data_IF_330706817318
#
_entry.id   IF_330706817318
#
_cell.length_a   1.000
_cell.length_b   1.000
_cell.length_c   1.000
_cell.angle_alpha   90.00
_cell.angle_beta   90.00
_cell.angle_gamma   90.00
#
_symmetry.space_group_name_H-M   'P 1'
#
loop_
_entity.id
_entity.type
_entity.pdbx_description
1 polymer ?
#
# COMPACT_ATOMS: atom_id res chain seq x y z
N UNK A 1 8.23 5.95 -5.90
CA UNK A 1 7.25 6.28 -5.97
C UNK A 1 6.67 4.86 -5.21
N UNK A 2 5.55 4.24 -4.69
CA UNK A 2 4.83 3.14 -3.99
C UNK A 2 5.47 1.86 -5.31
N UNK A 3 5.20 1.59 -6.33
CA UNK A 3 5.69 1.31 -7.85
C UNK A 3 7.07 0.85 -7.43
N UNK A 4 8.16 1.54 -6.56
CA UNK A 4 9.69 1.15 -6.60
C UNK A 4 9.75 0.79 -5.38
N UNK A 5 9.00 1.15 -4.29
CA UNK A 5 9.03 -0.23 -3.25
C UNK A 5 8.84 -1.36 -3.40
N UNK A 6 7.46 -1.74 -4.21
CA UNK A 6 6.70 -3.16 -4.89
C UNK A 6 7.91 -3.65 -5.43
N UNK A 7 8.75 -2.78 -6.36
CA UNK A 7 9.51 -3.68 -7.27
C UNK A 7 10.60 -4.53 -6.59
N UNK A 8 11.51 -3.69 -5.73
CA UNK A 8 12.14 -3.93 -4.73
C UNK A 8 11.93 -4.56 -3.47
N UNK A 9 11.05 -4.55 -3.42
CA UNK A 9 10.41 -6.01 -2.19
C UNK A 9 10.28 -7.14 -2.99
N UNK A 10 10.06 -7.22 -4.11
CA UNK A 10 9.79 -8.49 -4.84
C UNK A 10 10.94 -8.56 -5.90
N UNK A 11 11.85 -7.98 -5.55
CA UNK A 11 13.32 -8.43 -6.26
C UNK A 11 13.58 -10.15 -6.73
N UNK A 12 13.04 -10.78 -5.40
CA UNK A 12 13.92 -12.24 -5.15
C UNK A 12 12.41 -13.15 -4.94
N UNK A 13 11.29 -13.22 -5.54
CA UNK A 13 9.91 -13.74 -5.51
C UNK A 13 9.32 -13.49 -7.16
N UNK A 14 8.67 -14.53 -7.43
CA UNK A 14 8.45 -14.84 -8.74
C UNK A 14 6.83 -14.63 -8.62
N UNK A 15 6.41 -13.13 -8.81
CA UNK A 15 5.20 -12.53 -9.29
C UNK A 15 5.13 -11.60 -10.47
N UNK A 16 4.01 -11.86 -10.69
CA UNK A 16 3.21 -11.23 -12.26
C UNK A 16 3.17 -9.89 -12.05
N UNK A 17 3.83 -8.67 -13.21
CA UNK A 17 3.81 -7.14 -13.05
C UNK A 17 2.66 -6.79 -13.04
N UNK A 18 1.22 -7.51 -13.37
CA UNK A 18 0.09 -7.06 -12.64
C UNK A 18 -0.44 -7.28 -11.46
N UNK A 19 0.44 -8.45 -10.49
CA UNK A 19 0.01 -8.30 -9.48
C UNK A 19 1.23 -7.24 -8.84
N UNK A 20 2.21 -6.62 -9.10
CA UNK A 20 2.91 -5.56 -8.57
C UNK A 20 2.18 -4.22 -8.63
N UNK A 21 1.60 -3.96 -9.54
CA UNK A 21 1.03 -2.83 -10.14
C UNK A 21 -0.31 -3.21 -9.04
N UNK A 22 -1.00 -3.91 -9.06
CA UNK A 22 -1.88 -3.96 -8.50
C UNK A 22 -2.09 -3.80 -7.24
N UNK A 23 -0.61 -4.46 -6.48
CA UNK A 23 -0.49 -3.99 -5.15
C UNK A 23 -0.29 -2.58 -4.91
N UNK A 24 0.50 -2.14 -5.59
CA UNK A 24 0.84 -1.02 -6.11
C UNK A 24 -0.04 0.57 -5.91
N UNK A 25 -1.08 -0.08 -6.82
CA UNK A 25 -2.04 0.59 -6.93
C UNK A 25 -3.01 0.99 -5.90
N UNK A 26 -3.46 -0.61 -5.09
CA UNK A 26 -4.40 -0.46 -4.07
C UNK A 26 -3.57 0.43 -2.66
N UNK A 27 -2.17 0.49 -2.23
CA UNK A 27 -1.53 1.21 -1.39
C UNK A 27 -1.59 2.64 -1.92
N UNK A 28 -1.63 3.33 -3.00
CA UNK A 28 -1.68 4.59 -3.78
C UNK A 28 -3.08 5.01 -3.55
N UNK A 29 -3.69 4.24 -3.67
CA UNK A 29 -5.39 4.70 -3.44
C UNK A 29 -5.98 4.78 -2.61
N UNK A 30 -5.81 3.36 -1.63
CA UNK A 30 -5.94 3.74 0.18
C UNK A 30 -5.74 5.22 0.61
N UNK A 31 -3.93 5.60 0.11
CA UNK A 31 -3.45 6.87 0.74
C UNK A 31 -4.22 7.88 0.08
N UNK A 32 -4.88 8.36 -1.12
CA UNK A 32 -5.42 9.14 -1.50
C UNK A 32 -7.02 9.05 -1.12
N UNK A 33 -7.15 7.95 -0.63
CA UNK A 33 -8.42 8.08 -0.27
C UNK A 33 -9.00 8.47 1.11
N UNK A 34 -7.54 7.73 2.05
CA UNK A 34 -7.46 9.00 3.17
C UNK A 34 -7.21 10.09 3.46
N UNK A 35 -6.62 10.48 2.59
CA UNK A 35 -6.62 12.13 2.41
C UNK A 35 -7.62 12.86 1.32
N UNK A 36 -8.45 12.58 1.34
CA UNK A 36 -9.62 12.85 0.25
C UNK A 36 -10.59 13.43 1.60
N UNK A 37 -11.15 11.90 2.40
CA UNK A 37 -11.76 11.90 3.42
C UNK A 37 -11.21 12.95 4.98
N UNK A 38 -10.15 13.12 4.68
CA UNK A 38 -9.48 14.34 5.58
C UNK A 38 -10.08 15.66 5.50
N UNK A 39 -9.57 15.79 3.77
CA UNK A 39 -10.57 17.16 2.73
C UNK A 39 -11.90 17.01 3.93
N UNK A 40 -12.61 16.07 3.50
CA UNK A 40 -13.95 16.20 3.12
C UNK A 40 -14.75 16.33 4.55
N UNK A 41 -13.73 16.36 5.41
CA UNK A 41 -13.65 16.53 7.59
C UNK A 41 -13.57 17.58 7.50
N UNK A 42 -12.93 18.65 7.18
CA UNK A 42 -12.77 20.01 7.05
C UNK A 42 -11.13 20.12 7.62
N UNK A 43 -10.52 18.95 7.22
CA UNK A 43 -9.05 18.94 8.13
C UNK A 43 -9.37 19.14 9.53
N UNK A 44 -10.17 18.88 10.04
CA UNK A 44 -10.28 18.71 11.63
C UNK A 44 -9.33 17.89 12.72
N UNK A 45 -8.78 17.28 11.86
CA UNK A 45 -8.18 16.44 12.34
C UNK A 45 -6.67 16.31 12.41
N UNK A 46 -5.99 16.09 13.35
CA UNK A 46 -4.29 16.74 13.02
C UNK A 46 -3.74 15.55 11.83
N UNK A 47 -3.02 15.97 10.70
CA UNK A 47 -3.06 15.22 9.38
C UNK A 47 -1.72 14.00 9.88
N UNK A 48 -0.59 14.35 11.05
CA UNK A 48 0.31 13.47 11.11
C UNK A 48 -0.50 12.54 12.40
N UNK A 49 -1.77 12.39 12.72
CA UNK A 49 -2.09 11.15 13.51
C UNK A 49 -2.78 10.76 12.31
N UNK A 50 -3.34 10.77 11.36
CA UNK A 50 -4.26 9.76 10.30
C UNK A 50 -3.05 9.40 9.40
N UNK A 51 -1.84 10.38 9.15
CA UNK A 51 -0.04 9.37 8.27
C UNK A 51 0.24 8.06 9.42
N UNK A 52 0.35 8.60 10.83
CA UNK A 52 0.84 7.44 11.36
C UNK A 52 -0.59 6.01 11.64
N UNK A 53 -1.62 6.83 11.68
CA UNK A 53 -2.67 5.48 12.06
C UNK A 53 -2.65 4.53 10.52
N UNK A 54 -2.61 5.45 9.23
CA UNK A 54 -2.50 4.62 7.75
C UNK A 54 -0.94 4.08 7.70
N UNK A 55 0.03 4.55 8.94
CA UNK A 55 1.41 3.91 8.28
C UNK A 55 1.13 2.75 9.37
N UNK A 56 0.81 2.66 10.32
CA UNK A 56 0.42 1.44 10.73
C UNK A 56 -0.47 0.48 10.24
N UNK A 57 -1.34 1.04 9.70
CA UNK A 57 -2.28 0.17 9.16
C UNK A 57 -1.55 -0.71 8.05
N UNK A 58 -0.99 -0.24 7.45
CA UNK A 58 0.15 -0.65 6.23
C UNK A 58 1.35 -1.13 6.44
N UNK A 59 1.83 -0.85 7.63
CA UNK A 59 3.14 -1.44 7.90
C UNK A 59 3.56 -2.82 7.86
N UNK A 60 4.14 -3.88 7.00
CA UNK A 60 4.81 -5.29 6.72
C UNK A 60 3.61 -5.60 5.46
N UNK A 61 2.47 -5.08 5.30
CA UNK A 61 1.39 -5.61 4.50
C UNK A 61 1.53 -5.55 3.10
N UNK A 62 2.79 -4.89 2.84
CA UNK A 62 3.13 -4.67 1.06
C UNK A 62 3.75 -6.22 0.97
N UNK A 63 4.69 -6.46 2.28
CA UNK A 63 5.93 -7.99 2.03
C UNK A 63 4.53 -8.95 2.25
N UNK A 64 3.68 -8.63 3.44
CA UNK A 64 2.71 -10.03 3.02
C UNK A 64 1.47 -10.05 1.60
N UNK A 65 1.35 -9.03 1.28
CA UNK A 65 0.87 -8.99 0.12
C UNK A 65 1.33 -9.84 -1.10
N UNK A 66 2.77 -9.17 -1.07
CA UNK A 66 4.05 -9.93 -2.24
C UNK A 66 3.87 -11.56 -2.01
N UNK A 67 4.19 -12.02 -1.04
CA UNK A 67 4.12 -13.59 -0.03
C UNK A 67 2.83 -14.31 -0.64
N UNK A 68 1.70 -13.67 -0.34
CA UNK A 68 0.49 -13.84 -0.91
C UNK A 68 0.75 -14.29 -2.12
N UNK A 69 1.10 -13.89 -3.03
CA UNK A 69 0.90 -13.92 -4.58
C UNK A 69 1.55 -14.85 -4.64
N UNK A 70 2.56 -14.95 -4.42
CA UNK A 70 4.03 -15.61 -4.14
C UNK A 70 3.71 -17.28 -4.02
N UNK A 71 2.84 -17.40 -2.63
CA UNK A 71 2.74 -18.84 -1.99
C UNK A 71 0.79 -19.31 -2.58
N UNK A 72 0.50 -18.33 -3.93
CA UNK A 72 -0.80 -18.72 -4.54
C UNK A 72 -0.88 -19.95 -4.88
N UNK A 73 -1.14 -21.41 -4.38
CA UNK A 73 -1.29 -22.50 -5.46
C UNK A 73 -1.59 -22.21 -6.63
N UNK A 74 -1.11 -22.40 -8.20
CA UNK A 74 -1.64 -22.30 -9.17
C UNK A 74 -2.42 -23.17 -9.21
#
# INVERSE_FOLDING_TARGET
MIESVVEERSKDVLILNQQKDFIAHFYKYGFVGVMLDWIDSGMDEDYQMILDDLGMTVLGTIDLSIQNFTNRKK
#
